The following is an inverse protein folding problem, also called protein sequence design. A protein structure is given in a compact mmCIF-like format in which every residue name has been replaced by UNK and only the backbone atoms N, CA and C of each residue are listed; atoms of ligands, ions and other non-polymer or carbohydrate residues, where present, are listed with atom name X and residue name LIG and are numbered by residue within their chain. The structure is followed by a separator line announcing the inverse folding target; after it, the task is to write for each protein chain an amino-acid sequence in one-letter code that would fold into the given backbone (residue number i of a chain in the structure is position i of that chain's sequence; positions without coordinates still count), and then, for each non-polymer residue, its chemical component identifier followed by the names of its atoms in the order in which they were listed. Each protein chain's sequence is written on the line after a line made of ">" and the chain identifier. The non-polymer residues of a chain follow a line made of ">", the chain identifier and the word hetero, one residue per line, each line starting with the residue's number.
data_IF_591587481610
#
_entry.id   IF_591587481610
#
_cell.length_a   1.000
_cell.length_b   1.000
_cell.length_c   1.000
_cell.angle_alpha   90.00
_cell.angle_beta   90.00
_cell.angle_gamma   90.00
#
_symmetry.space_group_name_H-M   'P 1'
#
loop_
_entity.id
_entity.type
_entity.pdbx_description
1 polymer ?
#
# COMPACT_ATOMS: atom_id res chain seq x y z
N UNK A 1 31.69 66.90 -3.96
CA UNK A 1 30.64 66.57 -5.44
C UNK A 1 30.14 65.23 -4.81
N UNK A 2 29.09 64.92 -3.30
CA UNK A 2 27.64 65.21 -3.53
C UNK A 2 27.49 64.19 -4.68
N UNK A 3 26.62 63.34 -4.78
CA UNK A 3 25.05 62.77 -4.13
C UNK A 3 25.32 61.58 -3.53
N UNK A 4 24.74 60.52 -2.43
CA UNK A 4 23.15 60.80 -1.82
C UNK A 4 22.52 59.54 -3.91
N UNK A 5 21.52 58.52 -3.34
CA UNK A 5 20.88 58.10 -1.82
C UNK A 5 20.40 56.64 -2.62
N UNK A 6 20.08 55.75 -1.38
CA UNK A 6 18.84 55.01 -0.94
C UNK A 6 18.89 53.67 -1.49
N UNK A 7 18.63 52.62 -0.62
CA UNK A 7 17.72 51.38 -0.51
C UNK A 7 16.74 51.22 -1.65
N UNK A 8 16.86 50.18 -2.22
CA UNK A 8 15.47 48.65 -2.51
C UNK A 8 16.05 47.79 -2.14
N UNK A 9 15.61 47.29 -0.79
CA UNK A 9 14.05 46.35 -0.82
C UNK A 9 14.47 45.10 -1.11
N UNK A 10 14.44 44.24 -0.06
CA UNK A 10 13.97 42.66 0.09
C UNK A 10 12.90 42.87 -0.24
N UNK A 11 11.94 42.20 -1.94
CA UNK A 11 11.31 41.39 -1.74
C UNK A 11 11.13 40.47 -2.79
N UNK A 12 11.30 39.04 -3.07
CA UNK A 12 11.14 38.42 -3.72
C UNK A 12 10.80 36.96 -3.61
N UNK A 13 11.09 36.39 -2.36
CA UNK A 13 10.41 35.23 -1.64
C UNK A 13 9.00 34.86 -1.38
N UNK A 14 8.19 36.41 -1.11
CA UNK A 14 6.63 36.33 -1.13
C UNK A 14 5.79 36.29 -2.07
N UNK A 15 6.41 36.58 -3.12
CA UNK A 15 5.63 37.04 -4.76
C UNK A 15 5.31 35.95 -5.01
N UNK A 16 5.93 34.74 -5.07
CA UNK A 16 5.57 33.37 -5.78
C UNK A 16 4.44 32.83 -4.75
N UNK A 17 4.27 32.74 -2.96
CA UNK A 17 3.28 32.13 -2.58
C UNK A 17 1.75 32.59 -2.90
N UNK A 18 1.77 33.87 -3.56
CA UNK A 18 0.49 33.91 -3.85
C UNK A 18 -0.32 33.73 -4.81
N UNK A 19 0.40 33.09 -5.56
CA UNK A 19 -0.13 32.50 -6.92
C UNK A 19 -0.78 31.45 -6.81
N UNK A 20 -1.08 30.51 -5.62
CA UNK A 20 -1.27 29.07 -5.49
C UNK A 20 -2.82 29.28 -4.90
N UNK A 21 -3.62 30.29 -4.79
CA UNK A 21 -4.76 30.49 -4.35
C UNK A 21 -5.87 29.86 -5.32
N UNK A 22 -5.63 30.05 -6.31
CA UNK A 22 -6.89 29.06 -7.21
C UNK A 22 -6.81 28.30 -8.37
N UNK A 23 -6.21 27.19 -7.91
CA UNK A 23 -5.59 25.29 -8.56
C UNK A 23 -6.81 24.70 -7.99
N UNK A 24 -7.89 23.92 -8.56
CA UNK A 24 -8.63 22.74 -8.25
C UNK A 24 -7.43 21.86 -8.11
N UNK A 25 -7.92 20.71 -7.67
CA UNK A 25 -7.02 19.31 -7.60
C UNK A 25 -5.92 19.03 -8.77
N UNK A 26 -6.28 19.36 -10.06
CA UNK A 26 -5.73 19.66 -11.17
C UNK A 26 -4.43 20.41 -11.70
N UNK A 27 -4.53 21.26 -10.89
CA UNK A 27 -3.46 22.65 -11.09
C UNK A 27 -2.90 22.58 -9.65
N UNK A 28 -2.96 21.77 -8.71
CA UNK A 28 -2.37 21.46 -7.60
C UNK A 28 -1.11 20.23 -8.39
N UNK A 29 -2.21 19.49 -9.32
CA UNK A 29 -1.28 18.07 -9.81
C UNK A 29 -0.16 18.47 -10.81
N UNK A 30 -0.69 19.62 -11.47
CA UNK A 30 0.28 20.40 -12.44
C UNK A 30 1.62 20.38 -11.89
N UNK A 31 1.20 21.96 -10.79
CA UNK A 31 2.52 22.30 -10.48
C UNK A 31 3.06 21.74 -9.17
N UNK A 32 2.87 20.01 -8.85
CA UNK A 32 3.73 19.02 -8.07
C UNK A 32 4.07 18.67 -8.80
N UNK A 33 3.60 18.17 -10.50
CA UNK A 33 4.76 17.40 -11.29
C UNK A 33 5.81 18.45 -11.52
N UNK A 34 5.61 20.03 -11.89
CA UNK A 34 6.50 20.79 -12.21
C UNK A 34 7.63 21.29 -10.89
N UNK A 35 7.11 21.19 -9.36
CA UNK A 35 7.81 21.20 -8.51
C UNK A 35 8.86 19.83 -8.51
N UNK A 36 8.42 18.71 -8.85
CA UNK A 36 9.10 17.72 -8.94
C UNK A 36 10.21 17.46 -10.36
N UNK A 37 10.34 18.55 -11.35
CA UNK A 37 10.65 18.44 -12.50
C UNK A 37 12.15 18.94 -12.68
N UNK A 38 12.03 20.21 -11.67
CA UNK A 38 13.86 20.56 -11.25
C UNK A 38 14.09 21.72 -12.00
N UNK A 39 13.52 22.32 -12.39
CA UNK A 39 14.26 23.73 -13.09
C UNK A 39 15.20 24.51 -13.17
N UNK A 40 14.73 24.89 -11.54
CA UNK A 40 15.35 25.95 -11.02
C UNK A 40 16.90 25.89 -9.97
N UNK A 41 17.71 24.94 -10.56
CA UNK A 41 19.06 25.06 -10.11
C UNK A 41 18.90 24.83 -8.75
N UNK A 42 18.38 24.10 -7.88
CA UNK A 42 18.09 23.78 -6.29
C UNK A 42 18.39 21.78 -6.00
N UNK A 43 18.39 21.91 -7.52
CA UNK A 43 18.41 19.86 -7.32
C UNK A 43 19.66 19.58 -7.36
N UNK A 44 19.83 18.76 -6.07
CA UNK A 44 21.31 17.89 -6.47
C UNK A 44 21.09 16.87 -7.74
N UNK A 45 22.42 16.64 -7.93
CA UNK A 45 22.73 15.87 -9.42
C UNK A 45 22.40 14.85 -8.69
N UNK A 46 21.41 13.86 -9.78
CA UNK A 46 21.08 12.33 -8.91
C UNK A 46 22.38 11.34 -9.48
N UNK A 47 22.93 10.70 -8.27
CA UNK A 47 23.94 9.70 -8.38
C UNK A 47 23.47 8.54 -9.34
N UNK A 48 24.63 8.14 -9.72
CA UNK A 48 24.41 6.80 -10.29
C UNK A 48 24.35 5.83 -9.08
N UNK A 49 23.71 4.49 -9.68
CA UNK A 49 23.72 3.28 -9.19
C UNK A 49 25.19 2.81 -8.37
N UNK A 50 25.84 3.10 -9.32
CA UNK A 50 27.18 2.32 -8.39
C UNK A 50 27.66 4.03 -7.32
N UNK A 51 27.11 4.86 -6.75
CA UNK A 51 27.62 5.87 -6.62
C UNK A 51 26.65 5.16 -5.05
N UNK A 52 25.59 5.13 -5.18
CA UNK A 52 24.57 4.84 -4.07
C UNK A 52 25.37 3.19 -3.74
N UNK A 53 25.86 2.07 -4.28
CA UNK A 53 26.38 1.19 -3.83
C UNK A 53 27.99 1.06 -3.36
N UNK A 54 28.90 2.23 -3.70
CA UNK A 54 29.72 2.58 -3.29
C UNK A 54 29.67 3.13 -1.96
N UNK A 55 28.69 3.95 -1.77
CA UNK A 55 28.16 4.33 -0.52
C UNK A 55 27.72 3.45 0.80
N UNK A 56 26.82 2.61 0.39
CA UNK A 56 26.46 1.62 1.08
C UNK A 56 27.84 0.85 1.56
N UNK A 57 28.07 0.46 0.58
CA UNK A 57 29.77 -0.25 1.09
C UNK A 57 30.60 0.40 1.69
N UNK A 58 30.73 1.84 1.65
CA UNK A 58 31.49 2.28 2.36
C UNK A 58 30.88 2.26 3.92
N UNK A 59 29.84 2.88 4.06
CA UNK A 59 29.01 2.49 5.36
C UNK A 59 29.34 1.22 6.06
N UNK A 60 28.97 -0.33 5.27
CA UNK A 60 28.98 -1.10 5.77
C UNK A 60 30.95 -1.64 6.30
N UNK A 61 31.69 -1.19 5.43
CA UNK A 61 32.79 -1.31 5.40
C UNK A 61 33.46 -0.71 6.79
N UNK A 62 33.07 0.21 6.96
CA UNK A 62 33.32 1.36 8.10
C UNK A 62 32.93 0.90 9.38
N UNK A 63 31.92 0.48 9.51
CA UNK A 63 30.75 -0.38 10.66
C UNK A 63 31.54 -1.38 10.82
N UNK A 64 32.02 -2.34 9.67
CA UNK A 64 32.59 -3.41 10.31
C UNK A 64 33.70 -3.20 10.70
N UNK A 65 34.81 -2.33 10.42
CA UNK A 65 36.21 -2.15 10.47
C UNK A 65 36.22 -1.33 12.66
N UNK A 66 35.41 -0.52 12.38
CA UNK A 66 35.02 -0.21 14.01
C UNK A 66 34.84 -1.39 14.72
N UNK A 67 33.92 -2.22 14.73
CA UNK A 67 33.54 -3.42 15.21
C UNK A 67 34.78 -4.78 15.36
N UNK A 68 35.11 -4.61 14.37
CA UNK A 68 36.81 -5.52 14.36
C UNK A 68 38.11 -5.33 15.19
N UNK A 69 38.09 -3.76 14.82
CA UNK A 69 39.21 -3.53 15.18
C UNK A 69 39.37 -2.98 16.72
N UNK A 70 40.41 -3.90 17.37
CA UNK A 70 40.28 -3.51 18.86
C UNK A 70 40.71 -2.27 19.56
N UNK A 71 40.64 -1.09 18.94
CA UNK A 71 40.07 0.22 19.82
C UNK A 71 39.16 0.08 20.73
N UNK A 72 38.96 -0.18 21.82
CA UNK A 72 38.48 -0.76 23.31
C UNK A 72 37.08 1.21 22.79
N UNK A 73 36.32 0.92 22.40
CA UNK A 73 34.75 1.87 22.21
C UNK A 73 35.27 2.84 23.33
N UNK A 74 36.35 3.85 22.83
CA UNK A 74 36.58 4.78 24.36
C UNK A 74 37.29 6.10 23.17
N UNK A 75 37.07 5.83 21.84
CA UNK A 75 37.56 7.58 21.03
C UNK A 75 36.35 7.85 20.25
N UNK A 76 34.79 7.42 20.45
CA UNK A 76 33.84 7.54 20.34
C UNK A 76 33.43 8.51 21.60
N UNK A 77 33.47 10.03 21.73
CA UNK A 77 32.80 10.89 23.29
C UNK A 77 31.59 9.87 23.74
N UNK A 78 31.46 10.54 25.15
CA UNK A 78 30.66 10.37 26.20
C UNK A 78 29.10 10.11 25.92
N UNK A 79 28.63 10.23 24.93
CA UNK A 79 27.23 9.88 24.80
C UNK A 79 27.04 8.37 24.21
N UNK A 80 26.83 7.70 25.06
CA UNK A 80 26.50 6.43 25.55
C UNK A 80 25.13 6.99 26.01
N UNK A 81 24.18 7.54 25.32
CA UNK A 81 22.82 7.52 25.46
C UNK A 81 21.99 5.87 25.59
N UNK A 82 21.10 5.92 26.57
CA UNK A 82 20.57 4.11 26.32
C UNK A 82 19.65 4.30 25.40
N UNK A 83 19.03 3.58 24.29
CA UNK A 83 18.35 3.40 23.59
C UNK A 83 17.52 4.43 23.47
N UNK A 84 17.84 5.18 22.73
CA UNK A 84 16.50 6.97 22.05
C UNK A 84 15.31 6.55 22.58
N UNK A 85 14.61 7.17 23.84
CA UNK A 85 13.37 6.87 24.52
C UNK A 85 12.31 7.58 23.40
N UNK A 86 11.71 6.50 23.11
CA UNK A 86 10.18 6.92 22.11
C UNK A 86 9.16 7.08 23.49
N UNK A 87 9.07 8.69 23.86
CA UNK A 87 8.33 9.06 24.95
C UNK A 87 6.45 7.65 24.81
N UNK A 88 6.62 7.54 25.75
CA UNK A 88 5.46 6.32 25.98
C UNK A 88 3.75 7.12 25.13
N UNK A 89 3.98 8.02 25.55
CA UNK A 89 2.26 9.39 25.43
C UNK A 89 2.64 8.78 23.75
N UNK A 90 3.82 9.23 23.06
CA UNK A 90 3.48 8.93 21.44
C UNK A 90 3.20 7.56 20.80
N UNK A 91 3.52 6.69 21.81
CA UNK A 91 3.12 5.40 21.39
C UNK A 91 1.66 5.63 21.78
N UNK A 92 1.13 6.00 22.55
CA UNK A 92 -0.14 5.75 23.27
C UNK A 92 -1.02 6.92 22.03
N UNK A 93 -0.52 8.00 21.50
CA UNK A 93 -1.78 8.71 20.61
C UNK A 93 -1.00 7.62 19.49
N UNK A 94 0.03 6.77 18.87
CA UNK A 94 -0.27 6.28 17.84
C UNK A 94 -1.20 4.77 18.18
N UNK A 95 -1.20 4.44 19.03
CA UNK A 95 -2.27 2.76 18.89
C UNK A 95 -4.08 3.05 19.06
N UNK A 96 -4.01 4.55 20.05
CA UNK A 96 -4.97 5.34 19.54
C UNK A 96 -5.69 5.78 18.23
N UNK A 97 -5.14 6.34 17.94
CA UNK A 97 -5.29 6.86 16.35
C UNK A 97 -5.42 4.86 15.84
N UNK A 98 -4.68 4.10 15.97
CA UNK A 98 -4.89 3.01 15.10
C UNK A 98 -6.17 2.48 14.81
N UNK A 99 -6.60 2.53 16.81
CA UNK A 99 -8.21 2.18 17.02
C UNK A 99 -8.84 2.95 16.24
N UNK A 100 -8.79 4.20 15.98
CA UNK A 100 -9.60 4.71 15.27
C UNK A 100 -9.52 4.78 13.81
N UNK A 101 -8.55 4.30 13.32
CA UNK A 101 -8.64 4.01 11.70
C UNK A 101 -9.18 2.56 11.63
N UNK A 102 -9.45 1.95 12.27
CA UNK A 102 -10.40 0.16 12.43
C UNK A 102 -11.42 1.04 12.65
N UNK A 103 -11.84 1.56 13.39
CA UNK A 103 -13.43 1.99 13.46
C UNK A 103 -13.82 3.23 11.63
N UNK A 104 -13.22 3.95 11.81
CA UNK A 104 -13.66 4.72 10.63
C UNK A 104 -13.65 3.86 9.69
N UNK A 105 -12.68 2.78 9.11
CA UNK A 105 -12.77 1.52 8.20
C UNK A 105 -13.54 1.08 7.92
N UNK A 106 -14.61 0.47 9.23
CA UNK A 106 -15.93 -0.30 9.52
C UNK A 106 -17.42 0.13 8.99
N UNK A 107 -16.95 1.87 9.79
CA UNK A 107 -17.93 2.82 9.34
C UNK A 107 -18.54 2.94 7.56
N UNK A 108 -17.15 3.12 7.20
CA UNK A 108 -16.78 3.78 5.88
C UNK A 108 -17.02 2.51 5.02
N UNK A 109 -16.97 0.89 5.27
CA UNK A 109 -17.29 -0.16 4.82
C UNK A 109 -18.62 -0.33 5.06
N UNK A 110 -19.23 0.00 6.23
CA UNK A 110 -20.55 -0.81 5.75
C UNK A 110 -21.47 0.50 5.95
N UNK A 111 -21.57 1.83 5.92
CA UNK A 111 -22.66 2.57 5.56
C UNK A 111 -21.90 2.92 4.26
N UNK A 112 -20.64 3.17 3.72
CA UNK A 112 -20.33 3.77 1.88
C UNK A 112 -19.94 3.30 0.97
N UNK A 113 -19.00 1.96 1.35
CA UNK A 113 -18.67 1.26 0.19
C UNK A 113 -19.19 -0.14 -0.09
N UNK A 114 -19.92 -0.34 1.03
CA UNK A 114 -21.09 -1.88 0.24
C UNK A 114 -21.82 -1.06 0.54
N UNK A 115 -23.20 -0.13 0.13
CA UNK A 115 -24.29 0.78 -0.10
C UNK A 115 -24.01 0.61 -1.51
N UNK A 116 -22.74 1.37 -1.88
CA UNK A 116 -22.29 2.00 -3.21
C UNK A 116 -22.22 0.71 -4.10
N UNK A 117 -21.36 -0.18 -3.92
CA UNK A 117 -20.82 -1.40 -4.36
C UNK A 117 -22.29 -1.93 -4.76
N UNK A 118 -23.39 -2.35 -4.41
CA UNK A 118 -25.01 -2.63 -4.11
C UNK A 118 -25.53 -2.01 -5.17
N UNK A 119 -25.92 -0.58 -4.80
CA UNK A 119 -26.36 0.93 -5.67
C UNK A 119 -25.98 0.79 -7.12
N UNK A 120 -24.43 0.94 -7.09
CA UNK A 120 -24.10 0.17 -8.47
C UNK A 120 -24.41 -1.20 -9.61
N UNK A 121 -24.96 -1.92 -8.21
CA UNK A 121 -25.50 -3.51 -9.06
C UNK A 121 -23.62 -3.79 -9.43
N UNK A 122 -22.94 -4.14 -8.53
CA UNK A 122 -21.48 -4.80 -9.16
C UNK A 122 -21.72 -6.10 -8.76
N UNK A 123 -20.88 -6.90 -9.77
CA UNK A 123 -20.97 -8.49 -9.04
C UNK A 123 -20.90 -8.38 -8.06
N UNK A 124 -21.11 -9.49 -7.28
CA UNK A 124 -21.17 -9.85 -5.40
C UNK A 124 -20.00 -10.09 -4.90
N UNK A 125 -18.64 -10.57 -6.30
CA UNK A 125 -17.24 -10.87 -6.05
C UNK A 125 -16.51 -9.60 -5.81
N UNK A 126 -16.86 -8.33 -6.25
CA UNK A 126 -16.52 -7.08 -6.61
C UNK A 126 -16.90 -6.28 -5.45
N UNK A 127 -17.90 -6.77 -4.99
CA UNK A 127 -18.78 -6.00 -4.10
C UNK A 127 -18.00 -6.12 -2.43
N UNK A 128 -17.33 -7.58 -2.53
CA UNK A 128 -16.78 -7.86 -1.51
C UNK A 128 -15.02 -7.10 -1.20
N UNK A 129 -14.73 -6.71 -2.96
CA UNK A 129 -13.45 -6.64 -2.66
C UNK A 129 -13.20 -4.80 -2.57
N UNK A 130 -14.16 -4.33 -3.03
CA UNK A 130 -14.41 -2.80 -3.03
C UNK A 130 -13.96 -1.90 -2.15
N UNK A 131 -14.56 -2.28 -1.26
CA UNK A 131 -14.33 -1.55 0.50
C UNK A 131 -12.73 -1.40 1.11
N UNK A 132 -12.22 -2.87 0.63
CA UNK A 132 -10.81 -2.93 0.77
C UNK A 132 -10.07 -2.14 0.06
N UNK A 133 -9.72 -1.84 -1.14
CA UNK A 133 -9.37 -0.86 -2.05
C UNK A 133 -9.82 0.62 -2.08
N UNK A 134 -11.19 1.07 -1.78
CA UNK A 134 -11.50 2.35 -1.38
C UNK A 134 -11.02 3.26 -0.26
N UNK A 135 -11.02 2.09 0.81
CA UNK A 135 -10.28 2.47 2.01
C UNK A 135 -8.68 3.02 1.75
N UNK A 136 -8.28 1.80 1.44
CA UNK A 136 -6.80 2.39 0.57
C UNK A 136 -6.17 3.42 -0.16
N UNK A 137 -7.41 3.61 -0.96
CA UNK A 137 -7.11 4.98 -2.00
C UNK A 137 -7.43 6.04 -1.16
N UNK A 138 -8.37 6.09 -0.47
CA UNK A 138 -9.37 7.11 0.30
C UNK A 138 -7.25 7.67 1.44
N UNK A 139 -6.86 6.91 2.00
CA UNK A 139 -5.89 7.23 2.95
C UNK A 139 -4.40 7.12 2.59
N UNK A 140 -4.26 6.68 1.26
CA UNK A 140 -3.02 6.83 0.92
C UNK A 140 -3.42 8.10 -0.06
N UNK A 141 -4.00 8.49 -0.81
CA UNK A 141 -4.44 9.56 -1.41
C UNK A 141 -4.43 11.10 -0.27
N UNK A 142 -5.48 10.52 0.36
CA UNK A 142 -5.00 12.31 1.52
C UNK A 142 -3.90 12.24 2.48
N UNK A 143 -2.86 11.28 2.55
CA UNK A 143 -1.86 11.29 3.67
C UNK A 143 -0.89 11.67 2.57
N UNK A 144 -0.40 11.03 1.27
CA UNK A 144 0.08 11.52 0.56
C UNK A 144 0.19 13.08 0.12
N UNK A 145 -0.54 13.54 -0.07
CA UNK A 145 -0.99 14.51 -0.86
C UNK A 145 -1.21 15.83 0.10
N UNK A 146 -1.18 15.47 1.50
CA UNK A 146 -0.48 16.24 2.90
C UNK A 146 1.34 16.09 3.09
N UNK A 147 1.19 15.26 3.14
CA UNK A 147 2.86 15.15 2.89
C UNK A 147 3.57 15.77 1.97
N UNK A 148 3.16 15.55 0.67
CA UNK A 148 3.56 16.24 -0.16
C UNK A 148 3.36 18.29 -0.27
N UNK A 149 2.22 18.41 0.25
CA UNK A 149 2.20 19.91 0.87
C UNK A 149 3.41 20.43 1.85
N UNK A 150 3.41 19.31 2.97
CA UNK A 150 4.22 19.98 3.87
C UNK A 150 5.73 19.77 3.68
N UNK A 151 6.47 18.61 2.80
CA UNK A 151 7.59 18.37 2.71
C UNK A 151 7.91 18.65 1.28
N UNK A 152 7.25 19.42 0.14
CA UNK A 152 7.81 20.16 -1.34
C UNK A 152 7.11 21.13 -1.02
N UNK A 153 5.66 21.42 -1.02
CA UNK A 153 5.75 22.61 -1.44
C UNK A 153 5.41 23.47 -0.52
N UNK A 154 5.55 23.28 1.03
CA UNK A 154 5.80 25.05 1.47
C UNK A 154 6.86 25.22 1.91
N UNK A 155 8.05 24.69 0.96
CA UNK A 155 9.32 25.79 0.52
C UNK A 155 10.33 25.23 2.30
N UNK A 156 9.63 24.80 3.24
CA UNK A 156 9.93 24.74 4.76
C UNK A 156 11.71 23.42 4.60
N UNK A 157 11.20 22.73 4.09
CA UNK A 157 12.33 21.62 3.83
C UNK A 157 12.95 21.22 2.69
N UNK A 158 13.91 21.21 2.18
CA UNK A 158 14.76 21.22 1.36
C UNK A 158 15.19 19.77 0.56
N UNK A 159 14.96 18.95 1.89
CA UNK A 159 15.60 17.25 1.86
C UNK A 159 14.85 16.32 0.71
N UNK A 160 13.87 17.29 -0.28
CA UNK A 160 13.24 16.63 -1.43
C UNK A 160 14.01 16.71 -2.54
N UNK A 161 14.25 18.39 -2.89
CA UNK A 161 15.29 18.62 -3.97
C UNK A 161 16.87 18.38 -3.33
N UNK A 162 17.38 18.23 -2.32
CA UNK A 162 18.45 18.47 -2.04
C UNK A 162 18.71 17.17 -0.92
N UNK A 163 18.81 15.91 -1.16
CA UNK A 163 18.94 14.49 -0.44
C UNK A 163 20.15 15.01 0.94
N UNK A 164 21.38 15.20 0.64
CA UNK A 164 21.95 15.65 1.99
C UNK A 164 22.01 16.59 2.75
N UNK A 165 20.80 17.89 2.23
CA UNK A 165 20.13 18.17 3.94
C UNK A 165 19.45 17.44 4.57
N UNK A 166 18.79 15.89 4.45
CA UNK A 166 18.37 15.47 5.52
C UNK A 166 18.91 15.17 6.59
N UNK A 167 20.66 15.56 6.53
CA UNK A 167 21.78 15.84 8.19
C UNK A 167 21.68 16.98 8.19
N UNK A 168 20.96 18.25 7.63
CA UNK A 168 21.45 19.85 8.14
C UNK A 168 20.85 20.03 9.68
N UNK A 169 21.23 20.31 10.47
CA UNK A 169 20.63 20.47 11.58
C UNK A 169 20.43 19.19 12.65
N UNK A 170 21.17 17.88 12.29
CA UNK A 170 20.94 16.84 13.02
C UNK A 170 21.52 16.45 14.32
N UNK A 171 20.74 16.45 14.97
CA UNK A 171 21.91 16.54 16.81
C UNK A 171 20.83 15.10 17.43
N UNK A 172 21.24 14.55 18.35
CA UNK A 172 20.58 13.24 19.29
C UNK A 172 19.10 14.32 19.92
N UNK A 173 19.80 15.41 20.23
CA UNK A 173 18.68 16.35 21.20
C UNK A 173 17.85 17.01 20.36
N UNK A 174 17.58 16.81 19.27
CA UNK A 174 16.83 17.59 18.25
C UNK A 174 15.64 17.02 18.09
N UNK A 175 14.42 17.81 18.96
CA UNK A 175 13.35 17.57 19.08
C UNK A 175 12.50 17.60 17.45
N UNK A 176 11.33 16.27 17.03
CA UNK A 176 10.89 16.08 15.69
C UNK A 176 10.13 16.92 15.68
N UNK A 177 9.95 18.26 14.91
CA UNK A 177 9.44 19.09 14.17
C UNK A 177 7.55 18.47 14.31
N UNK A 178 6.70 19.66 14.87
CA UNK A 178 5.20 19.01 15.11
C UNK A 178 4.94 18.67 14.01
N UNK A 179 4.52 19.42 12.48
CA UNK A 179 4.40 18.79 11.21
C UNK A 179 4.94 17.54 10.77
N UNK A 180 6.07 17.16 11.11
CA UNK A 180 7.21 15.51 10.91
C UNK A 180 6.29 15.02 11.88
N UNK A 181 6.25 15.07 13.00
CA UNK A 181 5.43 14.12 14.16
C UNK A 181 3.82 13.94 13.52
N UNK A 182 3.41 14.84 13.35
CA UNK A 182 1.53 14.10 13.15
C UNK A 182 1.86 13.34 11.20
N UNK A 183 3.05 13.55 10.83
CA UNK A 183 3.26 12.67 9.53
C UNK A 183 3.73 11.79 9.97
N UNK A 184 4.19 11.17 10.97
CA UNK A 184 4.78 10.07 11.54
C UNK A 184 4.23 9.27 12.42
N UNK A 185 3.05 10.15 13.25
CA UNK A 185 1.61 9.47 14.12
C UNK A 185 0.68 8.54 13.14
N UNK A 186 0.37 9.60 12.35
CA UNK A 186 -0.89 8.94 11.10
C UNK A 186 -0.21 7.73 10.19
N UNK A 187 0.77 8.01 9.70
CA UNK A 187 1.32 6.87 9.12
C UNK A 187 1.94 5.52 10.46
N UNK A 188 2.72 5.64 11.26
CA UNK A 188 2.68 4.29 12.06
C UNK A 188 1.38 3.92 12.41
N UNK A 189 0.40 4.66 12.94
CA UNK A 189 -0.76 4.21 13.30
C UNK A 189 -1.54 3.27 12.13
N UNK A 190 -1.81 3.66 11.20
CA UNK A 190 -2.01 3.12 9.77
C UNK A 190 -1.29 2.02 9.59
N UNK A 191 0.04 1.77 10.25
CA UNK A 191 0.46 0.20 9.62
C UNK A 191 0.14 -0.67 11.23
N UNK A 192 -0.06 0.46 12.09
CA UNK A 192 -0.09 -0.77 13.08
C UNK A 192 -2.03 -1.34 13.10
N UNK A 193 -2.49 -0.53 12.19
CA UNK A 193 -3.55 -0.63 11.84
C UNK A 193 -3.95 -2.00 10.94
N UNK A 194 -2.95 -1.80 10.16
CA UNK A 194 -2.72 -2.71 8.85
C UNK A 194 -2.42 -3.82 9.30
N UNK A 195 -1.30 -4.03 10.23
CA UNK A 195 -1.32 -5.47 10.79
C UNK A 195 -2.66 -5.92 11.47
N UNK A 196 -3.60 -5.22 11.92
CA UNK A 196 -4.58 -5.93 12.33
C UNK A 196 -5.85 -6.39 11.16
N UNK A 197 -5.97 -5.46 9.90
CA UNK A 197 -6.51 -5.53 8.44
C UNK A 197 -5.82 -6.80 8.17
N UNK A 198 -4.88 -6.79 7.95
CA UNK A 198 -4.27 -8.22 7.19
C UNK A 198 -4.94 -9.47 7.93
N UNK A 199 -4.71 -9.16 9.19
CA UNK A 199 -4.39 -10.71 10.08
C UNK A 199 -6.57 -11.43 9.98
N UNK A 200 -7.16 -9.63 10.17
CA UNK A 200 -8.65 -10.31 10.86
C UNK A 200 -10.02 -9.75 10.32
N UNK A 201 -9.08 -8.57 9.11
CA UNK A 201 -10.06 -7.57 7.94
C UNK A 201 -9.91 -8.31 6.53
N UNK A 202 -8.85 -8.14 6.01
CA UNK A 202 -8.35 -8.11 4.95
C UNK A 202 -8.93 -9.91 4.00
N UNK A 203 -9.15 -10.13 3.17
CA UNK A 203 -8.85 -11.26 2.23
C UNK A 203 -7.67 -11.78 2.55
N UNK A 204 -7.39 -13.53 2.74
CA UNK A 204 -6.39 -13.96 2.85
C UNK A 204 -5.54 -14.22 1.37
N UNK A 205 -4.54 -13.28 0.70
CA UNK A 205 -4.02 -13.36 -0.43
C UNK A 205 -2.08 -14.27 -0.54
N UNK A 206 -2.34 -14.76 -1.22
CA UNK A 206 -0.28 -15.03 -1.94
C UNK A 206 0.79 -14.34 -0.96
N UNK A 207 0.47 -13.07 -0.94
CA UNK A 207 1.34 -12.09 -0.59
C UNK A 207 1.12 -11.89 0.58
N UNK A 208 -0.03 -11.75 1.16
CA UNK A 208 -0.39 -11.58 3.04
C UNK A 208 0.81 -11.84 3.94
N UNK A 209 1.22 -12.86 3.99
CA UNK A 209 2.42 -12.79 4.92
C UNK A 209 3.79 -11.91 4.69
N UNK A 210 3.60 -11.86 3.44
CA UNK A 210 4.97 -10.88 2.94
C UNK A 210 4.46 -9.53 2.80
N UNK A 211 3.69 -8.94 3.23
CA UNK A 211 2.59 -7.83 3.76
C UNK A 211 2.53 -7.36 5.06
N UNK A 212 2.84 -8.37 5.95
CA UNK A 212 2.92 -9.21 7.29
C UNK A 212 4.78 -7.91 7.64
N UNK A 213 5.00 -9.13 6.75
CA UNK A 213 6.72 -8.69 7.08
C UNK A 213 6.84 -7.83 6.80
N UNK A 214 6.37 -7.09 5.40
CA UNK A 214 6.34 -5.35 5.39
C UNK A 214 6.39 -4.47 6.45
N UNK A 215 4.94 -5.02 7.12
CA UNK A 215 4.56 -3.76 7.93
C UNK A 215 5.21 -3.61 9.31
N UNK A 216 5.97 -5.14 9.09
CA UNK A 216 6.40 -5.03 10.90
C UNK A 216 7.64 -4.26 10.36
N UNK A 217 8.75 -4.49 9.52
CA UNK A 217 9.58 -3.54 8.50
C UNK A 217 9.33 -2.65 8.84
N UNK A 218 8.35 -1.61 8.17
CA UNK A 218 8.06 -0.23 8.16
C UNK A 218 7.67 -0.05 9.28
N UNK A 219 7.12 -0.52 10.48
CA UNK A 219 7.17 -0.20 12.06
C UNK A 219 8.66 -0.09 12.67
N UNK A 220 9.50 -0.66 12.13
CA UNK A 220 10.50 -0.75 13.09
C UNK A 220 11.40 -0.23 12.42
N UNK A 221 11.25 0.46 11.24
CA UNK A 221 12.29 1.44 10.21
C UNK A 221 11.49 3.06 10.38
N UNK A 222 9.76 3.45 10.83
CA UNK A 222 9.85 4.34 11.45
C UNK A 222 9.82 4.79 12.75
N UNK A 223 9.94 3.93 13.81
CA UNK A 223 10.27 3.83 14.62
C UNK A 223 11.74 3.97 15.37
N UNK A 224 12.68 3.53 14.56
CA UNK A 224 14.13 3.85 14.72
C UNK A 224 14.39 5.12 13.94
N UNK A 225 13.65 5.25 12.45
CA UNK A 225 14.22 6.56 12.15
C UNK A 225 13.72 7.79 13.35
N UNK A 226 12.62 7.81 13.74
CA UNK A 226 12.05 8.89 14.92
C UNK A 226 12.78 8.33 15.93
N UNK A 227 13.46 7.64 16.99
CA UNK A 227 14.54 7.32 17.73
C UNK A 227 15.82 8.18 17.55
N UNK A 228 16.23 7.75 16.41
CA UNK A 228 17.58 8.06 16.01
C UNK A 228 17.82 9.66 15.55
N UNK A 229 16.55 10.02 15.40
CA UNK A 229 16.41 11.43 14.58
C UNK A 229 16.56 11.96 13.30
N UNK A 230 16.52 10.57 12.43
CA UNK A 230 16.51 10.17 10.81
C UNK A 230 15.25 10.29 10.26
N UNK A 231 14.25 11.00 11.06
CA UNK A 231 12.45 11.30 10.19
C UNK A 231 12.73 12.27 8.60
N UNK A 232 14.01 13.01 8.65
CA UNK A 232 13.86 13.08 7.37
C UNK A 232 13.95 12.16 5.90
N UNK A 233 14.62 11.37 6.45
CA UNK A 233 15.33 10.14 5.62
C UNK A 233 13.66 9.38 5.55
N UNK A 234 13.09 9.04 6.76
CA UNK A 234 11.70 8.59 6.71
C UNK A 234 10.22 9.00 6.19
N UNK A 235 10.92 10.30 6.67
CA UNK A 235 9.70 11.28 5.98
C UNK A 235 9.79 10.74 4.07
N UNK A 236 11.06 11.00 3.38
CA UNK A 236 11.36 10.65 2.08
C UNK A 236 10.85 9.36 2.07
N UNK A 237 11.09 8.51 2.57
CA UNK A 237 10.22 7.13 2.15
C UNK A 237 9.21 6.97 1.54
N UNK A 238 8.44 7.77 3.24
CA UNK A 238 6.61 7.61 2.64
C UNK A 238 6.43 8.75 1.77
N UNK A 239 6.98 9.71 1.59
CA UNK A 239 6.61 10.42 -0.11
C UNK A 239 6.51 9.57 -1.27
N UNK A 240 8.12 8.85 -1.57
CA UNK A 240 7.93 8.06 -2.18
C UNK A 240 7.08 6.91 -2.40
N UNK A 241 6.82 5.94 -1.50
CA UNK A 241 6.49 4.66 -1.70
C UNK A 241 4.87 5.14 -1.70
N UNK A 242 4.12 6.00 -1.13
CA UNK A 242 2.63 6.28 -1.08
C UNK A 242 2.04 6.31 -2.22
N UNK A 243 3.06 7.18 -3.20
CA UNK A 243 2.16 7.60 -4.60
C UNK A 243 2.05 6.27 -5.47
N UNK A 244 2.77 5.37 -5.75
CA UNK A 244 2.40 4.58 -6.37
C UNK A 244 0.81 3.36 -5.81
N UNK A 245 1.10 3.52 -4.66
CA UNK A 245 -0.21 3.07 -4.16
C UNK A 245 -1.40 3.48 -4.49
N UNK A 246 -1.81 4.68 -4.24
CA UNK A 246 -2.93 5.73 -4.57
C UNK A 246 -2.86 5.07 -6.36
N UNK A 247 -1.58 4.50 -7.43
CA UNK A 247 -2.24 4.66 -8.52
C UNK A 247 -2.76 3.22 -8.69
N UNK A 248 -2.68 2.06 -7.48
CA UNK A 248 -2.41 0.75 -7.82
C UNK A 248 -4.14 0.25 -7.58
N UNK A 249 -4.36 1.42 -6.28
CA UNK A 249 -6.06 1.45 -5.64
C UNK A 249 -6.92 1.50 -6.64
N UNK A 250 -6.82 2.80 -7.50
CA UNK A 250 -7.20 3.24 -8.31
C UNK A 250 -7.69 2.31 -9.33
N UNK A 251 -6.82 2.01 -9.81
CA UNK A 251 -6.71 0.97 -11.14
C UNK A 251 -7.75 -0.02 -10.26
N UNK A 252 -7.31 -0.87 -9.62
CA UNK A 252 -8.17 -1.66 -9.14
C UNK A 252 -9.93 -1.05 -9.18
N UNK A 253 -10.21 0.05 -8.39
CA UNK A 253 -11.76 0.15 -8.38
C UNK A 253 -12.20 0.27 -10.10
N UNK A 254 -11.48 0.78 -10.71
CA UNK A 254 -11.82 0.91 -12.08
C UNK A 254 -11.73 -0.45 -12.98
N UNK A 255 -11.37 -1.40 -12.19
CA UNK A 255 -11.15 -2.50 -12.79
C UNK A 255 -12.86 -3.02 -12.30
N UNK A 256 -13.10 -2.98 -11.26
CA UNK A 256 -14.37 -3.62 -10.32
C UNK A 256 -15.40 -3.11 -11.18
N UNK A 257 -15.15 -1.52 -11.29
CA UNK A 257 -16.43 -1.06 -12.30
C UNK A 257 -16.20 -1.50 -13.34
N UNK A 258 -15.73 -2.04 -13.88
CA UNK A 258 -15.93 -1.99 -15.72
C UNK A 258 -17.04 -2.96 -16.08
N UNK A 259 -17.35 -3.65 -15.32
CA UNK A 259 -19.18 -4.70 -15.34
C UNK A 259 -19.70 -4.01 -14.32
N UNK A 260 -21.14 -3.06 -14.38
CA UNK A 260 -22.28 -2.84 -14.32
C UNK A 260 -23.27 -2.72 -14.59
N UNK A 261 -24.12 -3.36 -13.65
CA UNK A 261 -25.72 -3.81 -13.48
C UNK A 261 -25.94 -4.59 -15.08
N UNK A 262 -24.92 -5.40 -15.14
CA UNK A 262 -25.13 -6.81 -16.13
C UNK A 262 -23.91 -5.85 -17.77
N UNK A 263 -23.64 -4.61 -17.54
CA UNK A 263 -23.68 -3.82 -18.75
C UNK A 263 -21.54 -3.94 -18.43
N UNK A 264 -21.05 -4.13 -19.52
CA UNK A 264 -19.67 -3.79 -19.90
C UNK A 264 -19.22 -2.21 -20.08
N UNK A 265 -18.64 -1.37 -19.37
CA UNK A 265 -18.26 -0.26 -19.23
C UNK A 265 -16.81 0.44 -19.96
N UNK A 266 -16.71 0.30 -21.23
CA UNK A 266 -15.58 0.08 -22.09
C UNK A 266 -14.59 1.59 -21.69
N UNK A 267 -15.19 2.38 -20.75
CA UNK A 267 -14.43 3.58 -20.39
C UNK A 267 -13.66 3.19 -19.04
N UNK A 268 -14.63 2.25 -18.23
CA UNK A 268 -13.83 1.59 -17.22
C UNK A 268 -12.72 1.11 -17.47
N UNK A 269 -12.42 -0.06 -18.09
CA UNK A 269 -11.13 -0.46 -19.01
C UNK A 269 -10.31 0.13 -19.34
N UNK A 270 -10.33 0.87 -20.33
CA UNK A 270 -9.44 1.91 -20.29
C UNK A 270 -8.86 2.83 -19.91
N UNK A 271 -9.44 2.89 -18.20
CA UNK A 271 -9.22 3.82 -17.35
C UNK A 271 -8.37 2.79 -16.56
N UNK A 272 -8.90 2.16 -16.37
CA UNK A 272 -7.78 0.92 -15.55
C UNK A 272 -6.18 0.30 -16.01
N UNK A 273 -6.99 0.46 -17.82
CA UNK A 273 -5.07 -0.34 -18.37
C UNK A 273 -4.47 1.25 -18.24
N UNK A 274 -4.69 2.58 -18.50
CA UNK A 274 -3.94 3.27 -18.67
C UNK A 274 -3.37 3.72 -17.17
N UNK A 275 -4.05 3.24 -15.65
CA UNK A 275 -3.84 3.70 -14.47
C UNK A 275 -2.76 2.41 -14.24
N UNK A 276 -3.13 1.58 -14.83
CA UNK A 276 -2.39 0.52 -14.41
C UNK A 276 -0.59 0.60 -15.24
N UNK A 277 -0.26 1.17 -16.22
CA UNK A 277 0.59 1.25 -16.83
C UNK A 277 1.27 2.85 -16.12
N UNK A 278 0.05 3.73 -15.55
CA UNK A 278 1.40 4.35 -15.01
C UNK A 278 1.15 4.31 -13.53
N UNK A 279 0.45 3.00 -12.81
CA UNK A 279 1.15 2.52 -11.34
C UNK A 279 2.49 1.62 -11.91
N UNK A 280 2.42 1.39 -13.05
CA UNK A 280 4.28 0.19 -13.03
C UNK A 280 5.42 1.19 -13.74
N UNK A 281 5.09 2.13 -14.15
CA UNK A 281 6.23 3.35 -14.37
C UNK A 281 6.66 4.11 -13.13
N UNK A 282 4.93 4.67 -12.22
CA UNK A 282 5.94 4.98 -11.32
C UNK A 282 5.89 4.55 -9.66
N UNK A 283 5.86 3.18 -10.13
CA UNK A 283 6.42 1.53 -8.94
C UNK A 283 8.18 1.61 -9.03
N UNK A 284 8.57 2.06 -10.71
CA UNK A 284 9.99 1.67 -10.62
C UNK A 284 10.34 3.17 -10.93
N UNK A 285 9.96 3.99 -11.10
CA UNK A 285 10.58 5.38 -10.98
C UNK A 285 10.62 5.38 -9.57
N UNK A 286 9.47 5.41 -8.48
CA UNK A 286 9.78 6.36 -7.23
C UNK A 286 10.07 5.50 -6.28
N UNK A 287 10.17 4.31 -6.22
CA UNK A 287 11.08 3.16 -5.46
C UNK A 287 11.92 2.52 -5.59
N UNK A 288 12.37 2.30 -7.07
CA UNK A 288 13.65 1.26 -7.67
C UNK A 288 14.62 2.67 -8.30
N UNK A 289 13.83 3.89 -8.70
CA UNK A 289 14.83 5.17 -8.75
C UNK A 289 15.12 5.75 -7.93
N UNK A 290 14.00 6.76 -7.22
CA UNK A 290 14.01 7.72 -6.61
C UNK A 290 14.61 7.26 -5.16
N UNK A 291 13.85 6.16 -5.03
CA UNK A 291 14.13 6.02 -3.69
C UNK A 291 15.96 5.57 -3.01
N UNK A 292 16.23 4.81 -3.84
CA UNK A 292 17.82 4.32 -4.03
C UNK A 292 18.96 5.89 -4.12
N UNK A 293 18.42 6.29 -5.17
CA UNK A 293 19.66 7.81 -5.24
C UNK A 293 19.20 8.88 -4.50
N UNK A 294 17.82 9.07 -3.92
CA UNK A 294 17.75 10.62 -3.38
C UNK A 294 17.82 9.91 -1.69
N UNK A 295 17.08 8.57 -1.20
CA UNK A 295 17.00 8.48 0.23
C UNK A 295 18.63 6.75 0.85
N UNK A 296 18.30 6.29 0.30
CA UNK A 296 19.97 5.42 -0.18
C UNK A 296 21.24 6.28 0.08
N UNK A 297 21.36 6.86 -1.25
CA UNK A 297 22.33 7.49 -1.55
C UNK A 297 22.54 8.81 -0.05
N UNK A 298 21.56 9.66 0.38
CA UNK A 298 21.51 10.94 1.69
C UNK A 298 22.06 9.63 2.79
N UNK A 299 21.35 8.73 2.98
CA UNK A 299 21.64 7.66 4.10
C UNK A 299 23.11 6.99 4.27
N UNK A 300 23.64 7.18 3.25
CA UNK A 300 25.31 6.37 2.92
C UNK A 300 26.11 7.50 2.64
N UNK A 301 26.64 7.94 1.65
CA UNK A 301 27.37 9.25 0.95
C UNK A 301 26.77 10.48 1.95
N UNK A 302 26.14 10.75 1.83
CA UNK A 302 25.25 11.89 2.59
C UNK A 302 26.24 11.65 4.48
N UNK A 303 25.71 10.69 4.87
CA UNK A 303 26.69 10.79 6.17
C UNK A 303 27.93 11.11 6.59
N UNK A 304 28.53 10.45 5.80
CA UNK A 304 29.85 10.70 5.64
C UNK A 304 30.41 12.02 5.41
N UNK A 305 29.87 12.56 4.14
CA UNK A 305 30.07 13.64 3.63
C UNK A 305 29.57 14.93 5.05
N UNK A 306 28.66 14.57 5.84
CA UNK A 306 28.07 15.33 6.85
C UNK A 306 29.13 15.23 8.22
N UNK A 307 29.79 14.12 8.12
CA UNK A 307 29.99 13.72 9.44
C UNK A 307 29.17 13.14 10.64
N UNK A 308 28.08 12.69 10.24
CA UNK A 308 27.02 12.18 10.66
C UNK A 308 27.01 10.88 11.33
N UNK A 309 27.03 10.16 13.07
CA UNK A 309 27.41 8.62 13.03
C UNK A 309 26.07 8.19 14.46
N UNK A 310 24.94 8.16 13.93
CA UNK A 310 24.12 7.67 14.50
C UNK A 310 23.61 6.42 15.22
N UNK A 311 24.13 6.01 16.03
CA UNK A 311 24.14 4.83 17.24
C UNK A 311 23.30 3.87 16.24
N UNK A 312 24.06 2.67 16.26
CA UNK A 312 23.09 1.85 15.24
C UNK A 312 22.43 1.96 13.68
N UNK A 313 23.47 2.90 13.26
CA UNK A 313 22.83 3.42 11.49
C UNK A 313 23.22 1.97 10.73
N UNK A 314 24.09 1.17 11.13
CA UNK A 314 24.34 -0.20 10.44
C UNK A 314 23.12 -0.70 9.77
N UNK A 315 22.12 -1.33 11.53
CA UNK A 315 21.06 -2.11 10.76
C UNK A 315 19.74 -1.06 10.42
N UNK A 316 20.23 -0.07 10.93
CA UNK A 316 18.52 1.17 9.87
C UNK A 316 19.27 1.52 8.20
N UNK A 317 21.05 1.16 7.97
CA UNK A 317 20.57 1.32 6.33
C UNK A 317 20.52 -0.24 6.17
N UNK A 318 20.30 -1.29 6.63
CA UNK A 318 20.26 -2.84 6.59
C UNK A 318 18.78 -2.72 6.14
N UNK A 319 17.93 -2.43 7.12
CA UNK A 319 16.56 -2.43 6.78
C UNK A 319 16.24 -1.58 5.57
N UNK A 320 16.27 -0.31 5.66
CA UNK A 320 16.21 0.14 4.13
C UNK A 320 16.60 -0.88 2.99
N UNK A 321 18.07 -1.19 3.22
CA UNK A 321 18.08 -2.11 2.05
C UNK A 321 17.43 -3.41 1.68
N UNK A 322 16.92 -3.80 3.10
CA UNK A 322 15.60 -5.10 3.01
C UNK A 322 14.61 -4.29 2.18
N UNK A 323 14.20 -3.56 2.82
CA UNK A 323 12.60 -2.22 1.78
C UNK A 323 12.86 -2.32 0.44
N UNK A 324 14.33 -1.86 0.13
CA UNK A 324 14.49 -1.99 -1.67
C UNK A 324 14.56 -3.76 -2.69
N UNK A 325 14.78 -4.55 -1.72
CA UNK A 325 14.83 -6.06 -1.92
C UNK A 325 12.77 -6.01 -1.99
N UNK A 326 12.69 -6.31 -0.80
CA UNK A 326 11.07 -6.08 -1.14
C UNK A 326 10.79 -5.32 -2.62
N UNK A 327 10.71 -4.33 -2.78
CA UNK A 327 10.31 -3.42 -4.05
C UNK A 327 10.80 -3.82 -4.95
N UNK A 328 12.03 -4.71 -4.96
CA UNK A 328 12.21 -5.08 -6.65
C UNK A 328 11.06 -6.69 -6.59
N UNK A 329 10.88 -7.64 -5.57
CA UNK A 329 10.63 -8.48 -5.52
C UNK A 329 9.19 -8.10 -6.38
N UNK A 330 8.01 -7.14 -5.71
CA UNK A 330 6.74 -6.82 -5.58
C UNK A 330 6.91 -6.16 -7.31
N UNK A 331 8.23 -5.06 -7.99
CA UNK A 331 8.17 -4.64 -9.31
C UNK A 331 8.39 -6.03 -10.45
N UNK A 332 9.36 -7.47 -10.30
CA UNK A 332 9.18 -8.43 -10.64
C UNK A 332 7.64 -8.89 -10.89
N UNK A 333 6.84 -8.54 -9.95
CA UNK A 333 5.41 -9.29 -10.22
C UNK A 333 4.68 -8.64 -10.71
N UNK A 334 4.71 -7.14 -10.89
CA UNK A 334 4.21 -6.32 -11.58
C UNK A 334 4.43 -6.83 -13.53
N UNK A 335 5.88 -6.19 -13.03
CA UNK A 335 6.81 -7.02 -14.88
C UNK A 335 6.04 -8.45 -14.96
N UNK A 336 5.84 -9.30 -14.63
CA UNK A 336 5.31 -10.46 -14.58
C UNK A 336 3.43 -10.55 -15.25
N UNK A 337 3.27 -9.73 -14.19
CA UNK A 337 1.67 -9.98 -14.96
C UNK A 337 1.44 -8.84 -15.96
N UNK A 338 2.02 -8.05 -16.13
CA UNK A 338 2.28 -7.26 -17.59
C UNK A 338 2.54 -7.84 -18.99
N UNK A 339 3.21 -8.40 -18.96
CA UNK A 339 3.90 -9.78 -19.89
C UNK A 339 2.68 -10.53 -20.12
N UNK A 340 2.35 -11.22 -19.08
CA UNK A 340 0.61 -12.35 -19.11
C UNK A 340 -0.32 -11.52 -19.86
N UNK A 341 -0.74 -10.34 -19.64
CA UNK A 341 -1.24 -9.64 -20.05
C UNK A 341 -1.16 -9.36 -22.03
N UNK A 342 -0.09 -9.21 -22.21
CA UNK A 342 0.43 -8.59 -23.24
C UNK A 342 0.77 -9.77 -24.43
N UNK A 343 1.45 -11.00 -23.49
CA UNK A 343 0.95 -12.46 -24.41
C UNK A 343 -0.11 -12.86 -24.63
N UNK A 344 -1.10 -12.20 -23.98
CA UNK A 344 -2.73 -12.72 -24.04
C UNK A 344 -3.33 -14.24 -23.10
N UNK A 345 -2.14 -14.43 -22.34
CA UNK A 345 -2.13 -15.57 -21.23
C UNK A 345 -3.45 -14.85 -20.36
N UNK A 346 -3.41 -13.61 -20.18
CA UNK A 346 -4.88 -12.66 -19.27
C UNK A 346 -5.37 -12.03 -19.95
N UNK A 347 -6.29 -12.49 -20.58
CA UNK A 347 -7.38 -10.89 -20.77
C UNK A 347 -8.23 -10.34 -20.08
N UNK A 348 -8.09 -10.19 -19.07
CA UNK A 348 -8.91 -9.56 -18.14
C UNK A 348 -7.89 -8.46 -16.90
N UNK A 349 -7.80 -7.47 -16.57
CA UNK A 349 -7.14 -7.43 -15.30
C UNK A 349 -7.65 -7.54 -13.98
N UNK A 350 -7.32 -8.58 -13.59
CA UNK A 350 -7.92 -9.03 -12.08
C UNK A 350 -6.84 -8.93 -11.55
N UNK A 351 -6.85 -9.25 -10.29
CA UNK A 351 -5.42 -9.38 -9.70
C UNK A 351 -5.45 -10.89 -9.40
N UNK A 352 -4.06 -10.72 -9.91
CA UNK A 352 -3.58 -12.65 -9.99
C UNK A 352 -3.06 -13.05 -8.62
N UNK A 353 -3.10 -12.21 -7.57
CA UNK A 353 -3.14 -13.08 -6.35
C UNK A 353 -4.01 -13.91 -5.87
N UNK A 354 -5.10 -13.33 -6.10
CA UNK A 354 -6.96 -13.08 -5.89
C UNK A 354 -7.43 -14.76 -6.04
N UNK A 355 -6.22 -15.03 -7.26
CA UNK A 355 -7.12 -16.26 -7.87
C UNK A 355 -8.12 -17.30 -7.23
N UNK A 356 -7.34 -17.66 -6.10
CA UNK A 356 -7.45 -18.92 -4.67
C UNK A 356 -8.26 -18.46 -4.29
N UNK A 357 -8.52 -16.75 -3.83
CA UNK A 357 -9.52 -16.38 -2.83
C UNK A 357 -11.01 -16.60 -4.04
N UNK A 358 -10.74 -16.56 -4.89
CA UNK A 358 -12.29 -16.39 -5.50
C UNK A 358 -12.55 -17.96 -5.59
N UNK A 359 -11.86 -18.85 -6.16
CA UNK A 359 -12.03 -20.29 -6.01
C UNK A 359 -12.65 -20.70 -4.21
N UNK A 360 -11.86 -20.25 -3.89
CA UNK A 360 -12.53 -20.63 -2.41
C UNK A 360 -14.12 -20.13 -1.70
N UNK A 361 -14.18 -18.80 -2.19
CA UNK A 361 -15.71 -18.25 -2.46
C UNK A 361 -16.40 -18.83 -3.13
N UNK A 362 -16.04 -19.50 -4.27
CA UNK A 362 -17.34 -19.94 -4.87
C UNK A 362 -17.33 -21.54 -4.70
N UNK A 363 -16.26 -22.40 -3.85
CA UNK A 363 -16.63 -23.83 -2.80
C UNK A 363 -16.96 -23.29 -1.86
N UNK A 364 -17.36 -22.02 -1.03
CA UNK A 364 -18.04 -21.77 -0.16
C UNK A 364 -19.45 -21.77 -0.32
N UNK A 365 -19.82 -21.04 -1.30
CA UNK A 365 -21.34 -20.68 -1.77
C UNK A 365 -21.92 -21.61 -2.34
N UNK A 366 -21.09 -23.14 -2.99
CA UNK A 366 -21.82 -24.32 -3.43
C UNK A 366 -22.07 -24.94 -2.03
N UNK A 367 -21.20 -25.14 -1.31
CA UNK A 367 -21.74 -25.67 -0.37
C UNK A 367 -22.90 -25.71 0.94
N UNK A 368 -22.66 -24.07 0.80
CA UNK A 368 -23.96 -23.56 1.64
C UNK A 368 -25.39 -23.83 0.89
N UNK A 369 -25.25 -23.81 -0.78
CA UNK A 369 -26.59 -24.13 -1.79
C UNK A 369 -27.03 -25.24 -1.47
N UNK A 370 -26.20 -26.53 -1.14
CA UNK A 370 -26.25 -28.06 -0.37
C UNK A 370 -27.06 -28.52 0.55
N UNK A 371 -26.86 -27.31 1.47
CA UNK A 371 -27.70 -27.22 3.14
C UNK A 371 -29.05 -26.70 2.67
N UNK A 372 -29.33 -25.70 1.73
CA UNK A 372 -30.71 -25.24 1.71
C UNK A 372 -31.52 -26.14 0.65
N UNK A 373 -31.04 -27.47 0.24
CA UNK A 373 -31.77 -27.77 -0.53
C UNK A 373 -32.33 -28.78 0.27
N UNK A 374 -32.00 -29.49 1.38
CA UNK A 374 -32.75 -30.65 2.39
C UNK A 374 -33.49 -30.04 3.47
N UNK A 375 -33.78 -28.73 3.31
CA UNK A 375 -34.85 -28.54 4.73
C UNK A 375 -35.88 -27.94 4.55
N UNK A 376 -35.98 -27.59 3.06
CA UNK A 376 -37.70 -27.09 2.44
C UNK A 376 -38.04 -28.58 1.73
N UNK A 377 -38.14 -29.71 2.28
CA UNK A 377 -38.87 -30.81 1.67
C UNK A 377 -39.42 -31.90 2.63
N UNK A 378 -39.96 -31.09 4.00
CA UNK A 378 -40.50 -31.41 5.06
C UNK A 378 -41.88 -31.03 5.27
N UNK A 379 -42.90 -31.55 5.48
CA UNK A 379 -44.61 -30.70 6.20
C UNK A 379 -45.18 -30.09 4.95
N UNK A 380 -46.42 -30.85 4.32
CA UNK A 380 -47.72 -30.62 4.28
C UNK A 380 -48.14 -32.00 4.41
N UNK A 381 -48.42 -32.63 5.38
CA UNK A 381 -50.13 -34.19 4.94
C UNK A 381 -51.01 -33.84 5.15
N UNK A 382 -52.19 -33.59 4.13
CA UNK A 382 -53.25 -33.78 4.62
C UNK A 382 -53.99 -34.98 5.29
N UNK A 383 -54.79 -34.98 6.21
CA UNK A 383 -55.51 -36.04 7.25
C UNK A 383 -56.04 -36.83 6.25
N UNK A 384 -56.21 -38.30 6.54
CA UNK A 384 -57.52 -39.35 6.32
C UNK A 384 -58.95 -39.12 6.70
N UNK A 385 -59.68 -39.57 6.13
CA UNK A 385 -61.18 -39.86 6.19
C UNK A 385 -61.96 -40.15 5.16
N UNK A 386 -62.34 -41.69 5.23
CA UNK A 386 -63.26 -42.73 4.54
C UNK A 386 -64.21 -42.25 3.75
N UNK A 387 -64.51 -42.33 2.69
CA UNK A 387 -66.00 -42.68 1.65
C UNK A 387 -65.75 -43.16 0.60
N UNK A 388 -66.39 -44.31 0.21
CA UNK A 388 -67.23 -44.32 -0.54
C UNK A 388 -66.99 -44.51 -2.56
N UNK A 389 -67.32 -45.76 -2.92
CA UNK A 389 -67.80 -45.50 -4.55
C UNK A 389 -66.84 -45.73 -5.67
N UNK A 390 -66.85 -47.10 -6.27
CA UNK A 390 -66.04 -47.03 -7.74
C UNK A 390 -67.72 -46.78 -8.39
N UNK A 391 -67.46 -47.20 -9.88
CA UNK A 391 -66.66 -47.38 -10.53
C UNK A 391 -66.14 -47.01 -12.02
N UNK A 392 -65.34 -47.08 -12.96
CA UNK A 392 -65.20 -47.35 -14.20
C UNK A 392 -64.60 -46.49 -15.52
N UNK A 393 -64.15 -47.18 -16.17
CA UNK A 393 -64.11 -46.48 -17.73
C UNK A 393 -62.25 -46.05 -17.77
N UNK A 394 -61.21 -46.28 -18.55
CA UNK A 394 -61.39 -46.86 -19.63
C UNK A 394 -60.27 -46.62 -20.72
N UNK A 395 -59.86 -47.24 -21.86
CA UNK A 395 -58.26 -46.94 -22.60
C UNK A 395 -57.37 -46.55 -22.00
N UNK A 396 -56.18 -48.00 -22.23
CA UNK A 396 -55.79 -48.68 -23.22
C UNK A 396 -54.86 -47.96 -24.57
N UNK A 397 -53.61 -48.29 -24.79
CA UNK A 397 -52.80 -47.74 -25.63
C UNK A 397 -51.67 -47.60 -25.52
N UNK A 398 -50.16 -48.09 -25.46
CA UNK A 398 -49.61 -48.98 -26.86
C UNK A 398 -47.94 -48.99 -27.02
N UNK A 399 -47.62 -49.49 -26.37
CA UNK A 399 -46.03 -49.78 -27.33
C UNK A 399 -45.26 -48.96 -27.56
N UNK A 400 -43.51 -49.01 -27.87
CA UNK A 400 -42.83 -49.98 -28.18
C UNK A 400 -41.50 -49.59 -27.92
N UNK A 401 -40.58 -50.35 -27.29
CA UNK A 401 -39.31 -50.22 -27.36
C UNK A 401 -38.12 -49.59 -26.41
N UNK A 402 -37.51 -50.45 -25.20
CA UNK A 402 -36.75 -51.74 -25.67
C UNK A 402 -35.59 -51.52 -26.39
N UNK A 403 -34.30 -50.83 -24.90
CA UNK A 403 -33.01 -52.05 -25.54
C UNK A 403 -31.82 -51.68 -23.74
N UNK A 404 -32.61 -52.74 -22.88
CA UNK A 404 -31.29 -53.75 -21.94
C UNK A 404 -30.50 -52.99 -21.92
N UNK A 405 -29.78 -53.19 -20.45
CA UNK A 405 -29.03 -53.70 -19.93
C UNK A 405 -27.63 -53.59 -19.82
N UNK A 406 -26.89 -52.87 -18.58
CA UNK A 406 -26.38 -53.78 -17.80
C UNK A 406 -25.66 -52.94 -16.44
N UNK A 407 -26.11 -53.48 -15.35
CA UNK A 407 -25.67 -53.44 -13.98
C UNK A 407 -24.43 -54.19 -14.06
N UNK A 408 -23.40 -53.30 -13.07
CA UNK A 408 -22.91 -53.63 -11.70
C UNK A 408 -22.57 -52.94 -10.70
N UNK A 409 -23.29 -53.20 -9.93
CA UNK A 409 -22.81 -53.35 -8.41
C UNK A 409 -21.88 -53.89 -7.97
N UNK A 410 -20.76 -52.99 -6.90
CA UNK A 410 -19.95 -53.85 -6.13
C UNK A 410 -19.95 -53.07 -4.70
N UNK A 411 -20.14 -53.39 -3.20
CA UNK A 411 -20.28 -53.12 -2.08
C UNK A 411 -18.75 -53.25 -1.46
N UNK A 412 -18.37 -52.67 -0.53
CA UNK A 412 -17.22 -52.54 -0.27
C UNK A 412 -16.70 -53.74 1.04
N UNK A 413 -15.65 -54.34 1.11
CA UNK A 413 -15.18 -54.77 2.41
C UNK A 413 -14.23 -54.27 2.90
N UNK A 414 -14.10 -54.51 4.22
CA UNK A 414 -13.17 -54.11 5.37
C UNK A 414 -12.07 -54.88 5.67
N UNK A 415 -10.99 -54.21 5.27
CA UNK A 415 -9.45 -54.84 6.94
C UNK A 415 -7.87 -55.36 6.88
N UNK A 416 -7.43 -54.73 7.37
CA UNK A 416 -6.32 -55.03 8.04
C UNK A 416 -5.44 -53.73 8.59
#
# INVERSE_FOLDING_TARGET
>A
RRCSSSAFVGSSAYGQASSARNYGFAGVWWWCCQAMSGDDGQWEVVPSYLDVLRGVYNVCHYGLYVTNGSESVSAAGPHRRPWPFIPLEDVFVVLVLAVLWTLVRRLLTDRVFKPLGWWLSLEPSNVAKLPESAWKLLYYGCVWLLTVYIVVLQGKYRFFQQPFSVWDGWSPEVTVPSDIWWIYAVQSSYYVHGMYAVLYQDLWRKDSAVMLVHHSLTLVLLGMSYAFRCHNIGVLVLVLHDFSDVLLEFSKLNVYLKVRAGRKHVVHDRIASAAFVCFAITWYLMRLHYYPCKVMYAASTGLFVKQVFPAHFLFFLGLLSVLLVMNIYWFGMIVLFAVRVVTGDIQELDDTRDYDVVEKMHSATASNGHHRTSDEAVVLRPASQEDGAKPENGFQNGWHGGVRERHTQLQPQNGS
#
